data_IF_711511763816
#
_entry.id   IF_711511763816
#
_cell.length_a   1.000
_cell.length_b   1.000
_cell.length_c   1.000
_cell.angle_alpha   90.00
_cell.angle_beta   90.00
_cell.angle_gamma   90.00
#
_symmetry.space_group_name_H-M   'P 1'
#
loop_
_entity.id
_entity.type
_entity.pdbx_description
1 polymer ?
#
# COMPACT_ATOMS: atom_id res chain seq x y z
N UNK A 1 12.38 11.43 32.12
CA UNK A 1 11.59 12.29 31.24
C UNK A 1 11.75 10.90 30.12
N UNK A 2 11.28 11.24 29.52
CA UNK A 2 11.52 10.82 27.63
C UNK A 2 11.38 12.06 27.40
N UNK A 3 12.85 12.15 26.23
CA UNK A 3 13.36 13.54 25.90
C UNK A 3 12.06 13.75 24.38
N UNK A 4 11.12 15.13 24.52
CA UNK A 4 10.12 15.20 23.65
C UNK A 4 11.04 15.94 22.40
N UNK A 5 11.15 15.18 21.51
CA UNK A 5 11.61 15.98 20.38
C UNK A 5 10.21 16.76 19.09
N UNK A 6 10.46 17.51 18.67
CA UNK A 6 9.40 18.80 17.77
C UNK A 6 9.79 18.44 16.18
N UNK A 7 8.79 18.10 15.79
CA UNK A 7 9.04 18.06 14.27
C UNK A 7 8.69 19.44 13.94
N UNK A 8 9.01 20.09 12.66
CA UNK A 8 8.77 21.41 12.27
C UNK A 8 8.78 20.87 10.80
N UNK A 9 7.54 20.97 10.27
CA UNK A 9 7.37 21.77 8.38
C UNK A 9 6.77 22.93 8.01
N UNK A 10 6.39 22.89 6.78
CA UNK A 10 5.73 24.13 6.19
C UNK A 10 3.91 24.31 6.27
N UNK A 11 3.42 24.78 6.28
CA UNK A 11 2.43 25.43 6.29
C UNK A 11 1.62 24.62 5.02
N UNK A 12 0.20 24.10 5.12
CA UNK A 12 -0.26 23.69 4.41
C UNK A 12 0.54 22.77 3.51
N UNK A 13 1.07 21.37 4.21
CA UNK A 13 1.79 20.44 3.98
C UNK A 13 1.76 19.82 3.09
N UNK A 14 2.34 19.04 2.15
CA UNK A 14 2.50 18.81 0.82
C UNK A 14 2.65 17.25 1.39
N UNK A 15 3.09 15.71 0.40
CA UNK A 15 3.13 14.98 0.66
C UNK A 15 4.59 14.61 1.30
N UNK A 16 5.39 15.34 0.20
CA UNK A 16 7.06 15.46 0.89
C UNK A 16 7.07 15.86 2.55
N UNK A 17 6.58 16.97 2.93
CA UNK A 17 6.36 17.36 4.26
C UNK A 17 5.61 15.67 5.37
N UNK A 18 4.57 15.42 5.23
CA UNK A 18 3.69 14.58 5.68
C UNK A 18 4.44 13.23 5.75
N UNK A 19 5.45 13.16 4.60
CA UNK A 19 6.00 11.66 4.23
C UNK A 19 7.28 11.30 5.44
N UNK A 20 7.95 13.20 5.62
CA UNK A 20 8.94 12.99 6.42
C UNK A 20 8.66 13.09 8.00
N UNK A 21 6.96 13.55 8.31
CA UNK A 21 6.69 13.30 9.48
C UNK A 21 6.35 12.00 10.07
N UNK A 22 5.51 10.89 8.83
CA UNK A 22 4.59 9.74 9.24
C UNK A 22 5.95 8.90 9.25
N UNK A 23 7.85 8.83 8.53
CA UNK A 23 8.73 8.47 8.66
C UNK A 23 9.56 8.57 10.09
N UNK A 24 9.35 9.54 11.00
CA UNK A 24 9.72 9.58 12.25
C UNK A 24 8.59 9.03 13.25
N UNK A 25 7.55 9.62 13.01
CA UNK A 25 6.45 9.06 13.75
C UNK A 25 5.99 7.81 13.74
N UNK A 26 6.51 7.00 13.22
CA UNK A 26 6.08 5.20 12.58
C UNK A 26 7.55 4.48 13.05
N UNK A 27 8.28 5.17 12.80
CA UNK A 27 9.68 3.83 12.43
C UNK A 27 10.37 4.57 13.74
N UNK A 28 10.42 5.23 14.30
CA UNK A 28 11.16 6.27 15.42
C UNK A 28 10.24 6.23 16.45
N UNK A 29 9.56 5.46 16.89
CA UNK A 29 8.52 5.71 18.49
C UNK A 29 9.12 6.08 19.33
N UNK A 30 10.31 5.83 19.65
CA UNK A 30 10.77 6.28 21.17
C UNK A 30 11.02 7.31 21.05
N UNK A 31 11.35 7.92 20.13
CA UNK A 31 12.25 9.61 19.95
C UNK A 31 10.60 10.28 19.77
N UNK A 32 10.41 9.75 18.37
CA UNK A 32 9.36 10.45 17.99
C UNK A 32 7.37 10.40 18.25
N UNK A 33 7.24 9.20 19.07
CA UNK A 33 6.07 8.73 19.22
C UNK A 33 5.01 9.46 19.53
N UNK A 34 5.43 10.86 20.60
CA UNK A 34 5.02 11.63 21.02
C UNK A 34 5.53 13.11 20.55
N UNK A 35 6.11 13.31 19.32
CA UNK A 35 6.43 14.53 19.06
C UNK A 35 5.36 15.44 18.88
N UNK A 36 5.83 16.62 19.00
CA UNK A 36 4.70 17.73 18.62
C UNK A 36 5.27 18.46 17.18
N UNK A 37 4.16 18.86 16.46
CA UNK A 37 4.72 18.84 14.93
C UNK A 37 4.09 20.37 14.78
N UNK A 38 4.95 21.07 14.38
CA UNK A 38 4.85 22.52 14.15
C UNK A 38 5.01 22.61 13.05
N UNK A 39 3.91 24.34 12.37
CA UNK A 39 4.05 24.55 11.27
C UNK A 39 5.04 25.53 11.29
N UNK A 40 5.41 26.35 9.78
CA UNK A 40 5.91 27.83 9.57
C UNK A 40 5.75 28.27 8.08
N UNK A 41 6.43 29.52 7.82
CA UNK A 41 5.96 29.75 6.62
C UNK A 41 7.41 28.89 5.63
N UNK A 42 7.66 28.34 4.16
CA UNK A 42 8.33 27.88 3.58
C UNK A 42 9.58 29.04 3.59
N UNK A 43 10.86 28.58 3.61
CA UNK A 43 12.09 29.21 3.72
C UNK A 43 12.28 29.53 5.96
N UNK A 44 11.29 29.45 6.59
CA UNK A 44 11.28 29.64 7.77
C UNK A 44 11.87 28.39 8.54
N UNK A 45 12.34 28.69 9.42
CA UNK A 45 12.40 27.93 10.94
C UNK A 45 12.08 28.45 12.53
N UNK A 46 11.83 27.59 13.57
CA UNK A 46 10.91 28.05 14.65
C UNK A 46 11.77 29.72 15.19
N UNK A 47 11.52 30.57 15.50
CA UNK A 47 11.79 31.19 16.32
C UNK A 47 12.05 31.17 17.35
N UNK A 48 13.60 31.93 17.95
CA UNK A 48 13.85 31.85 19.46
C UNK A 48 12.85 31.87 20.51
N UNK A 49 12.12 32.41 20.16
CA UNK A 49 10.88 32.99 21.15
C UNK A 49 9.95 31.81 20.82
N UNK A 50 9.30 31.41 19.83
CA UNK A 50 8.51 29.93 20.15
C UNK A 50 9.21 28.89 20.94
N UNK A 51 10.70 28.48 19.87
CA UNK A 51 11.20 27.58 21.13
C UNK A 51 11.30 28.10 22.66
N UNK A 52 12.15 29.18 23.06
CA UNK A 52 11.54 29.27 24.37
C UNK A 52 10.09 29.28 25.11
N UNK A 53 9.16 29.73 24.22
CA UNK A 53 7.62 29.18 24.64
C UNK A 53 7.18 28.03 24.91
N UNK A 54 7.79 27.01 23.95
CA UNK A 54 7.35 26.12 23.80
C UNK A 54 8.63 24.73 24.45
N UNK A 55 9.04 25.47 25.60
CA UNK A 55 10.15 24.49 26.45
C UNK A 55 11.23 23.69 25.23
N UNK A 56 11.06 24.13 24.07
CA UNK A 56 12.31 23.04 23.23
C UNK A 56 13.52 23.20 23.77
N UNK A 57 14.47 22.04 23.69
CA UNK A 57 15.96 22.45 23.30
C UNK A 57 16.36 22.06 21.83
N UNK A 58 16.95 23.40 21.15
CA UNK A 58 17.08 23.35 19.97
C UNK A 58 17.73 22.47 19.47
N UNK A 59 18.38 20.86 20.08
CA UNK A 59 18.93 20.63 19.60
C UNK A 59 17.91 18.86 19.34
N UNK A 60 16.70 19.03 19.65
CA UNK A 60 15.65 18.35 19.89
C UNK A 60 14.59 18.65 18.37
N UNK A 61 15.19 19.76 18.16
CA UNK A 61 14.07 20.64 16.76
C UNK A 61 14.53 19.82 15.26
N UNK A 62 13.44 19.14 14.83
CA UNK A 62 13.71 18.45 13.21
C UNK A 62 13.02 19.29 12.56
N UNK A 63 13.61 20.31 11.24
CA UNK A 63 13.49 20.83 10.52
C UNK A 63 13.27 19.50 9.23
N UNK A 64 11.81 19.51 8.73
CA UNK A 64 11.73 18.71 7.42
C UNK A 64 10.72 19.43 6.76
N UNK A 65 11.19 19.67 5.40
CA UNK A 65 10.61 20.41 4.13
C UNK A 65 10.36 21.72 4.68
N UNK A 66 10.99 22.89 5.46
CA UNK A 66 11.05 23.93 5.47
C UNK A 66 11.78 24.85 4.59
N UNK A 67 12.38 24.19 3.76
CA UNK A 67 12.81 25.38 2.22
C UNK A 67 14.92 25.58 2.78
N UNK A 68 14.96 25.67 3.98
CA UNK A 68 16.33 25.87 4.69
C UNK A 68 16.35 24.89 6.25
N UNK A 69 15.57 23.58 6.20
CA UNK A 69 15.88 22.87 7.32
C UNK A 69 17.17 21.61 7.15
N UNK A 70 16.71 20.95 8.42
CA UNK A 70 17.82 20.00 8.35
C UNK A 70 17.79 18.87 7.50
N UNK A 71 16.29 18.55 7.22
CA UNK A 71 15.75 17.47 5.74
C UNK A 71 15.33 18.26 4.58
N UNK A 72 16.19 18.80 4.07
CA UNK A 72 15.86 20.15 3.21
C UNK A 72 16.87 19.93 1.79
N UNK A 73 15.73 19.69 0.30
CA UNK A 73 16.97 20.00 -0.57
C UNK A 73 16.74 20.90 -1.68
N UNK A 74 16.07 22.02 -1.31
CA UNK A 74 15.65 23.50 -2.09
C UNK A 74 17.22 24.25 -1.98
N UNK A 75 18.54 23.75 -1.80
CA UNK A 75 19.78 24.08 -2.21
C UNK A 75 20.35 24.15 -3.51
N UNK A 76 21.01 24.75 -4.23
CA UNK A 76 22.18 24.70 -5.22
C UNK A 76 21.96 23.33 -5.07
N UNK A 77 23.27 22.65 -4.47
CA UNK A 77 24.03 21.53 -4.95
C UNK A 77 22.99 20.32 -4.69
N UNK A 78 21.83 20.13 -3.97
CA UNK A 78 20.61 19.26 -3.90
C UNK A 78 19.54 19.20 -4.77
N UNK A 79 19.37 19.88 -5.08
CA UNK A 79 18.13 20.45 -6.45
C UNK A 79 18.19 20.24 -7.96
N UNK A 80 19.56 19.11 -8.12
CA UNK A 80 20.27 18.60 -9.09
C UNK A 80 19.63 16.86 -8.98
N UNK A 81 19.65 16.51 -7.92
CA UNK A 81 19.58 14.92 -7.09
C UNK A 81 18.10 14.80 -7.45
N UNK A 82 17.61 14.02 -7.42
CA UNK A 82 16.26 12.61 -7.41
C UNK A 82 16.38 12.64 -6.14
N UNK A 83 15.99 13.58 -5.02
CA UNK A 83 15.95 13.73 -3.81
C UNK A 83 15.09 14.46 -2.98
N UNK A 84 14.11 14.29 -2.18
CA UNK A 84 13.18 14.97 -1.60
C UNK A 84 13.13 14.86 0.13
N UNK A 85 12.72 15.87 0.95
CA UNK A 85 13.14 15.83 2.20
C UNK A 85 12.31 14.07 3.10
N UNK A 86 11.33 13.62 2.45
CA UNK A 86 11.01 12.03 2.90
C UNK A 86 12.40 11.17 2.69
N UNK A 87 13.00 11.37 1.03
CA UNK A 87 14.06 10.57 1.18
C UNK A 87 15.11 10.84 1.90
N UNK A 88 15.59 12.03 2.47
CA UNK A 88 16.47 12.28 3.35
C UNK A 88 16.05 12.22 4.63
N UNK A 89 14.93 11.67 5.19
CA UNK A 89 14.78 11.59 6.68
C UNK A 89 14.59 9.58 6.60
N UNK A 90 14.19 9.02 5.00
CA UNK A 90 14.52 7.68 5.15
C UNK A 90 15.83 7.37 4.94
N UNK A 91 16.74 8.24 4.53
CA UNK A 91 18.68 7.73 4.54
C UNK A 91 18.67 8.05 6.31
N UNK A 92 18.33 8.40 6.90
CA UNK A 92 19.11 9.08 7.94
C UNK A 92 17.61 7.99 8.91
N UNK A 93 17.14 7.70 9.12
CA UNK A 93 16.57 6.61 9.69
C UNK A 93 17.12 5.09 9.01
N UNK A 94 17.23 5.18 7.74
CA UNK A 94 18.11 3.94 7.68
C UNK A 94 19.45 3.71 8.25
N UNK A 95 20.14 4.57 8.11
CA UNK A 95 21.63 5.02 8.88
C UNK A 95 21.75 4.22 10.45
N UNK A 96 20.42 4.43 10.99
CA UNK A 96 20.43 3.72 12.69
C UNK A 96 19.93 2.69 12.62
N UNK A 97 18.24 2.03 11.66
CA UNK A 97 17.91 1.21 11.38
C UNK A 97 17.71 0.08 10.15
N UNK A 98 19.17 -0.69 9.70
CA UNK A 98 19.18 -1.08 8.64
C UNK A 98 18.15 -1.78 8.32
N UNK A 99 17.32 -2.42 9.00
CA UNK A 99 15.79 -3.07 8.92
C UNK A 99 15.33 -2.38 7.76
N UNK A 100 15.22 -0.94 7.94
CA UNK A 100 14.42 -0.14 7.43
C UNK A 100 14.75 0.18 5.72
N UNK A 101 16.63 0.08 5.59
CA UNK A 101 16.57 0.02 4.12
C UNK A 101 16.50 -1.31 3.31
N UNK A 102 16.36 -2.28 3.92
CA UNK A 102 15.07 -3.86 3.72
C UNK A 102 13.98 -3.13 2.99
N UNK A 103 12.89 -2.47 3.68
CA UNK A 103 11.61 -2.86 3.72
C UNK A 103 11.43 -2.44 2.31
N UNK A 104 10.74 -3.26 1.48
CA UNK A 104 10.30 -2.76 -0.41
C UNK A 104 8.78 -1.86 -0.46
N UNK A 105 8.31 -2.10 0.76
CA UNK A 105 7.29 -1.20 1.16
C UNK A 105 7.45 -0.10 1.18
N UNK A 106 8.34 0.52 2.45
CA UNK A 106 8.88 1.89 2.55
C UNK A 106 9.44 2.52 1.30
N UNK A 107 10.50 1.45 0.59
CA UNK A 107 11.17 2.42 -0.45
C UNK A 107 9.80 2.46 -1.00
N UNK A 108 8.95 1.21 -1.56
CA UNK A 108 8.41 2.19 -2.93
C UNK A 108 7.21 3.19 -2.76
N UNK A 109 7.09 3.16 -1.03
CA UNK A 109 6.21 4.87 -0.96
C UNK A 109 7.61 6.19 -0.72
N UNK A 110 8.32 5.75 -0.62
CA UNK A 110 9.57 7.09 -0.35
C UNK A 110 10.27 7.32 -1.91
N UNK A 111 10.02 6.24 -2.88
CA UNK A 111 10.12 6.04 -4.29
C UNK A 111 9.12 7.24 -5.17
N UNK A 112 7.74 7.05 -4.98
CA UNK A 112 6.61 7.59 -4.91
C UNK A 112 6.62 9.20 -4.47
N UNK A 113 6.55 9.55 -3.44
CA UNK A 113 7.06 10.63 -2.74
C UNK A 113 7.99 11.60 -3.42
N UNK A 114 8.73 10.86 -4.15
CA UNK A 114 10.06 11.43 -4.72
C UNK A 114 9.72 11.65 -5.93
N UNK A 115 9.21 10.96 -6.47
CA UNK A 115 8.76 11.04 -8.13
C UNK A 115 7.67 12.08 -8.09
N UNK A 116 6.87 12.11 -7.35
CA UNK A 116 5.98 13.32 -7.28
C UNK A 116 6.39 14.62 -7.08
N UNK A 117 7.24 14.79 -5.69
CA UNK A 117 8.22 15.66 -5.57
C UNK A 117 8.96 16.61 -6.83
N UNK A 118 9.28 15.55 -7.64
CA UNK A 118 9.86 16.03 -8.75
C UNK A 118 9.04 16.49 -10.29
N UNK A 119 7.44 16.14 -9.69
CA UNK A 119 6.58 16.36 -10.62
C UNK A 119 6.65 15.15 -12.05
N UNK A 120 6.97 14.26 -11.53
CA UNK A 120 7.55 12.74 -12.44
C UNK A 120 5.81 12.41 -12.81
N UNK A 121 4.85 12.76 -12.35
CA UNK A 121 3.58 12.33 -13.10
C UNK A 121 3.27 12.52 -14.16
N UNK A 122 3.79 13.59 -14.40
CA UNK A 122 3.39 14.39 -16.08
C UNK A 122 4.25 13.00 -17.26
N UNK A 123 5.06 12.23 -16.53
CA UNK A 123 5.63 11.41 -17.39
C UNK A 123 4.93 9.88 -17.76
N UNK A 124 3.80 9.88 -16.64
CA UNK A 124 2.67 8.82 -16.28
C UNK A 124 2.08 8.56 -17.35
N UNK A 125 1.53 7.08 -18.01
CA UNK A 125 0.93 6.77 -18.88
C UNK A 125 -0.87 7.02 -18.80
N UNK A 126 -1.19 8.36 -19.85
CA UNK A 126 -2.57 8.68 -20.07
C UNK A 126 -2.09 10.55 -19.02
N UNK A 127 -1.69 10.86 -18.58
CA UNK A 127 -1.02 11.27 -17.27
C UNK A 127 -2.14 12.62 -17.22
N UNK A 128 -2.94 13.03 -18.44
CA UNK A 128 -3.93 13.99 -18.10
C UNK A 128 -5.36 13.04 -17.76
N UNK A 129 -5.29 12.13 -17.78
CA UNK A 129 -6.47 11.31 -16.91
C UNK A 129 -6.87 11.49 -15.34
N UNK A 130 -7.89 12.16 -15.62
CA UNK A 130 -8.50 12.02 -14.19
C UNK A 130 -8.29 11.16 -12.72
N UNK A 131 -8.56 9.90 -13.60
CA UNK A 131 -7.88 9.09 -12.26
C UNK A 131 -6.61 9.13 -11.46
N UNK A 132 -5.75 10.37 -12.18
CA UNK A 132 -4.73 10.16 -11.05
C UNK A 132 -5.29 11.38 -9.56
N UNK A 133 -6.44 12.16 -10.21
CA UNK A 133 -6.82 13.17 -8.94
C UNK A 133 -7.70 12.12 -8.06
N UNK A 134 -7.50 10.99 -7.85
CA UNK A 134 -7.94 10.53 -6.71
C UNK A 134 -6.35 9.74 -6.10
N UNK A 135 -5.21 10.37 -6.55
CA UNK A 135 -4.10 9.86 -5.87
C UNK A 135 -3.79 10.54 -4.70
N UNK A 136 -2.40 9.76 -3.73
CA UNK A 136 -2.54 10.74 -2.37
C UNK A 136 -2.29 11.81 -2.39
N UNK A 137 -1.29 12.68 -3.15
CA UNK A 137 -1.47 13.90 -3.66
C UNK A 137 -2.24 14.85 -4.24
N UNK A 138 -2.55 14.50 -4.38
CA UNK A 138 -4.03 15.29 -5.65
C UNK A 138 -5.15 15.56 -3.94
N UNK A 139 -5.38 14.44 -3.07
CA UNK A 139 -6.37 14.70 -2.35
C UNK A 139 -5.62 15.06 -0.87
N UNK A 140 -4.46 15.03 -0.80
CA UNK A 140 -3.44 16.46 0.30
C UNK A 140 -4.12 17.59 -0.14
N UNK A 141 -3.62 17.86 -1.36
CA UNK A 141 -4.24 19.04 -2.30
C UNK A 141 -5.82 19.60 -1.84
N UNK A 142 -6.58 18.78 -1.79
CA UNK A 142 -7.87 18.79 -1.99
C UNK A 142 -7.87 19.50 -1.23
N UNK A 143 -7.21 19.27 0.70
CA UNK A 143 -8.05 19.47 1.58
C UNK A 143 -7.49 20.97 1.56
N UNK A 144 -5.85 21.55 1.08
CA UNK A 144 -6.34 22.71 0.99
C UNK A 144 -7.21 23.72 0.49
N UNK A 145 -7.96 23.16 -0.53
CA UNK A 145 -9.05 23.83 -1.48
C UNK A 145 -10.47 23.67 -0.73
N UNK A 146 -10.33 23.52 0.21
CA UNK A 146 -11.28 22.91 1.58
C UNK A 146 -12.03 24.74 2.17
N UNK A 147 -13.43 25.01 2.68
CA UNK A 147 -13.30 26.05 3.17
C UNK A 147 -13.30 26.50 4.49
N UNK A 148 -12.57 25.34 5.45
CA UNK A 148 -12.03 24.65 6.51
C UNK A 148 -10.84 24.07 6.56
N UNK A 149 -9.60 25.15 5.70
CA UNK A 149 -8.50 24.64 5.75
C UNK A 149 -7.85 24.64 7.27
N UNK A 150 -7.11 23.74 7.73
CA UNK A 150 -6.12 23.17 8.58
C UNK A 150 -5.06 22.77 8.64
N UNK A 151 -3.98 22.78 8.38
CA UNK A 151 -2.51 22.17 8.63
C UNK A 151 -2.35 20.98 9.54
N UNK A 152 -3.06 20.95 10.29
CA UNK A 152 -3.05 19.74 11.75
C UNK A 152 -3.83 18.93 10.47
N UNK A 153 -5.53 18.84 10.25
CA UNK A 153 -6.31 18.18 9.61
C UNK A 153 -5.30 17.45 8.00
N UNK A 154 -5.03 18.09 7.80
CA UNK A 154 -4.16 17.81 6.14
C UNK A 154 -3.15 17.00 6.55
N UNK A 155 -2.42 17.22 7.57
CA UNK A 155 -1.36 16.17 7.79
C UNK A 155 -1.88 15.32 8.73
N UNK A 156 -2.89 15.38 9.37
CA UNK A 156 -3.28 14.30 9.77
C UNK A 156 -3.84 12.89 8.48
N UNK A 157 -4.61 13.30 8.11
CA UNK A 157 -5.61 12.98 6.62
C UNK A 157 -4.26 12.37 6.02
N UNK A 158 -2.30 12.56 5.71
CA UNK A 158 -1.73 12.17 5.08
C UNK A 158 -1.19 11.43 5.54
N UNK A 159 -0.72 11.49 6.92
CA UNK A 159 -0.33 10.08 7.72
C UNK A 159 -0.93 8.84 7.51
N UNK A 160 -2.57 9.28 7.83
CA UNK A 160 -3.45 8.03 7.93
C UNK A 160 -3.12 7.08 6.21
N UNK A 161 -3.28 8.44 5.20
CA UNK A 161 -3.14 7.82 3.98
C UNK A 161 -1.92 7.03 3.84
N UNK A 162 -0.63 7.65 3.72
CA UNK A 162 1.07 6.72 4.25
C UNK A 162 0.65 5.49 5.01
N UNK A 163 0.30 5.07 6.32
CA UNK A 163 -0.33 4.31 6.41
C UNK A 163 -0.84 3.22 6.40
N UNK A 164 -1.77 3.52 5.65
CA UNK A 164 -2.99 2.52 4.89
C UNK A 164 -1.81 2.05 3.57
N UNK A 165 -1.09 2.92 2.82
CA UNK A 165 -0.74 2.72 1.82
C UNK A 165 0.57 1.38 1.93
N UNK A 166 1.21 1.79 3.06
CA UNK A 166 2.05 1.20 3.44
C UNK A 166 1.39 -0.56 3.71
N UNK A 167 0.76 -0.42 4.63
CA UNK A 167 -0.08 -1.72 5.12
C UNK A 167 -0.49 -2.76 3.81
N UNK A 168 -0.79 -2.13 2.83
CA UNK A 168 -1.01 -2.32 1.58
C UNK A 168 -0.04 -3.03 0.75
N UNK A 169 1.07 -2.36 0.54
CA UNK A 169 2.54 -2.60 -0.45
C UNK A 169 2.94 -3.59 0.84
N UNK A 170 3.05 -4.02 1.62
CA UNK A 170 3.21 -4.94 2.51
C UNK A 170 2.37 -6.20 2.46
N UNK A 171 1.69 -5.84 2.56
CA UNK A 171 0.33 -7.31 1.71
C UNK A 171 0.82 -7.71 0.76
N UNK A 172 0.81 -6.79 -0.68
CA UNK A 172 1.38 -6.97 -1.95
C UNK A 172 2.58 -7.66 -1.99
N UNK A 173 3.62 -7.27 -1.33
CA UNK A 173 5.13 -7.77 -1.55
C UNK A 173 5.42 -9.03 -0.90
N UNK A 174 4.37 -9.62 0.13
CA UNK A 174 4.00 -10.84 0.78
C UNK A 174 3.34 -11.65 -0.45
N UNK A 175 2.36 -10.82 -1.05
CA UNK A 175 1.80 -11.99 -2.28
C UNK A 175 2.97 -11.92 -3.68
N UNK A 176 3.43 -11.02 -3.23
CA UNK A 176 4.75 -11.32 -4.86
C UNK A 176 5.38 -12.69 -4.46
N UNK A 177 6.33 -12.47 -2.99
CA UNK A 177 7.19 -13.66 -2.78
C UNK A 177 6.26 -15.11 -2.76
N UNK A 178 5.34 -15.24 -2.36
CA UNK A 178 4.23 -16.19 -2.27
C UNK A 178 3.49 -16.67 -3.38
N UNK A 179 3.20 -15.79 -4.71
CA UNK A 179 3.57 -16.66 -5.88
C UNK A 179 4.96 -16.56 -6.71
N UNK A 180 5.71 -16.59 -6.18
CA UNK A 180 7.56 -16.88 -6.86
C UNK A 180 7.85 -17.87 -6.42
N UNK A 181 7.33 -18.65 -5.24
CA UNK A 181 7.92 -19.57 -4.11
C UNK A 181 6.64 -20.80 -4.17
N UNK A 182 5.63 -20.70 -3.94
CA UNK A 182 4.75 -21.56 -3.78
C UNK A 182 3.34 -21.60 -4.99
N UNK A 183 3.45 -21.02 -6.10
CA UNK A 183 2.37 -21.34 -6.87
C UNK A 183 2.26 -22.35 -7.92
N UNK A 184 1.43 -23.26 -7.77
CA UNK A 184 1.53 -24.40 -9.08
C UNK A 184 0.73 -23.69 -10.25
N UNK A 185 1.57 -23.63 -11.20
CA UNK A 185 1.16 -23.31 -12.60
C UNK A 185 0.44 -24.57 -13.17
N UNK A 186 -0.60 -24.47 -14.11
CA UNK A 186 -1.17 -25.36 -15.39
C UNK A 186 -1.79 -24.29 -16.31
N UNK A 187 -2.06 -25.28 -17.55
CA UNK A 187 -2.71 -24.33 -18.76
C UNK A 187 -3.86 -25.60 -18.55
N UNK A 188 -4.96 -24.64 -19.69
CA UNK A 188 -6.38 -24.81 -19.75
C UNK A 188 -6.39 -23.97 -21.44
N UNK A 189 -7.14 -24.67 -22.25
CA UNK A 189 -7.65 -23.97 -23.53
C UNK A 189 -7.84 -22.15 -23.51
N UNK A 190 -8.45 -22.13 -22.29
CA UNK A 190 -8.65 -20.19 -22.33
C UNK A 190 -7.31 -19.58 -21.65
N UNK A 191 -5.91 -20.21 -21.43
CA UNK A 191 -4.73 -20.10 -21.03
C UNK A 191 -4.59 -20.36 -19.50
N UNK A 192 -3.39 -19.65 -19.41
CA UNK A 192 -2.17 -20.26 -18.08
C UNK A 192 -3.02 -19.90 -16.73
N UNK A 193 -3.78 -20.84 -15.75
CA UNK A 193 -3.96 -20.97 -14.85
C UNK A 193 -2.76 -20.60 -13.55
N UNK A 194 -3.16 -20.71 -12.29
CA UNK A 194 -2.42 -21.02 -11.22
C UNK A 194 -3.22 -21.18 -10.43
N UNK A 195 -2.67 -22.11 -9.37
CA UNK A 195 -3.51 -22.69 -8.20
C UNK A 195 -2.40 -22.33 -6.87
N UNK A 196 -3.07 -22.09 -6.01
CA UNK A 196 -2.03 -21.42 -4.47
C UNK A 196 -2.63 -22.16 -3.47
N UNK A 197 -2.09 -22.09 -2.27
CA UNK A 197 -2.89 -22.37 -0.34
C UNK A 197 -1.58 -21.08 0.16
N UNK A 198 -2.70 -20.19 0.47
CA UNK A 198 -1.95 -19.02 0.93
C UNK A 198 -3.62 -18.33 1.89
N UNK A 199 -3.09 -17.38 3.01
CA UNK A 199 -4.18 -16.49 3.35
C UNK A 199 -3.95 -15.47 2.93
N UNK A 200 -3.53 -15.15 2.11
CA UNK A 200 -3.16 -13.80 1.37
C UNK A 200 -4.67 -13.58 -0.11
N UNK A 201 -5.21 -12.50 -0.24
CA UNK A 201 -6.19 -12.95 -1.08
C UNK A 201 -5.44 -11.69 -2.47
N UNK A 202 -4.60 -11.07 -2.10
CA UNK A 202 -3.93 -9.98 -3.12
C UNK A 202 -2.99 -10.90 -4.40
N UNK A 203 -2.62 -12.34 -3.96
CA UNK A 203 -2.23 -13.20 -4.54
C UNK A 203 -3.39 -13.73 -6.25
N UNK A 204 -4.42 -13.42 -6.05
CA UNK A 204 -5.31 -14.11 -7.08
C UNK A 204 -5.01 -12.15 -8.30
N UNK A 205 -5.54 -11.14 -7.95
CA UNK A 205 -5.75 -9.74 -8.65
C UNK A 205 -4.07 -9.55 -9.14
N UNK A 206 -3.08 -10.03 -8.59
CA UNK A 206 -1.54 -9.96 -9.26
C UNK A 206 -1.25 -11.33 -9.96
N UNK A 207 -2.02 -12.17 -9.69
CA UNK A 207 -1.53 -13.81 -10.78
C UNK A 207 -2.60 -12.99 -12.10
N UNK A 208 -3.69 -12.80 -12.51
CA UNK A 208 -4.35 -12.28 -13.13
C UNK A 208 -3.94 -11.09 -13.70
N UNK A 209 -3.39 -9.94 -13.26
CA UNK A 209 -2.18 -9.04 -13.75
C UNK A 209 -1.12 -9.35 -14.44
N UNK A 210 -0.58 -10.34 -14.12
CA UNK A 210 0.62 -11.30 -14.72
C UNK A 210 0.38 -12.46 -15.99
N UNK A 211 -1.31 -12.26 -16.11
CA UNK A 211 -1.65 -13.04 -17.54
C UNK A 211 -2.08 -14.38 -16.88
N UNK A 212 -1.86 -14.54 -15.73
CA UNK A 212 -3.09 -15.68 -15.42
C UNK A 212 -4.59 -16.01 -15.70
N UNK A 213 -4.96 -16.38 -16.69
CA UNK A 213 -6.61 -16.81 -16.76
C UNK A 213 -7.30 -17.20 -16.12
N UNK A 214 -7.26 -17.90 -14.76
CA UNK A 214 -8.00 -18.76 -14.29
C UNK A 214 -6.97 -18.33 -12.94
N UNK A 215 -7.47 -18.56 -11.49
CA UNK A 215 -6.70 -18.59 -10.61
C UNK A 215 -7.42 -19.06 -8.83
N UNK A 216 -7.16 -20.14 -8.79
CA UNK A 216 -7.82 -20.65 -6.89
C UNK A 216 -6.90 -20.51 -6.73
N UNK A 217 -7.20 -20.22 -5.33
CA UNK A 217 -6.32 -19.85 -3.51
C UNK A 217 -7.22 -20.52 -2.65
N UNK A 218 -6.45 -21.79 -2.59
CA UNK A 218 -7.45 -22.08 -0.83
C UNK A 218 -6.87 -21.56 0.01
N UNK A 219 -7.51 -20.80 1.23
CA UNK A 219 -6.59 -20.65 2.79
C UNK A 219 -6.63 -21.76 3.45
N UNK A 220 -5.32 -22.30 4.04
CA UNK A 220 -5.20 -23.31 4.78
C UNK A 220 -5.96 -22.83 5.71
N UNK A 221 -6.11 -22.01 6.47
CA UNK A 221 -6.25 -22.16 7.97
C UNK A 221 -7.91 -22.50 8.11
N UNK A 222 -8.46 -21.48 7.17
CA UNK A 222 -9.72 -21.51 7.09
C UNK A 222 -10.68 -22.60 5.71
N UNK A 223 -9.89 -23.17 4.82
CA UNK A 223 -9.97 -24.27 3.78
C UNK A 223 -11.49 -23.64 2.71
N UNK A 224 -11.74 -22.17 2.97
CA UNK A 224 -12.26 -21.56 1.89
C UNK A 224 -11.90 -21.55 1.10
N UNK A 225 -12.14 -21.50 -0.69
CA UNK A 225 -11.21 -21.47 -1.75
C UNK A 225 -12.34 -19.93 -2.59
N UNK A 226 -11.31 -19.55 -3.20
CA UNK A 226 -12.03 -18.57 -4.45
C UNK A 226 -11.29 -18.73 -5.61
N UNK A 227 -12.47 -19.19 -6.69
CA UNK A 227 -11.71 -19.46 -7.99
C UNK A 227 -12.14 -18.18 -8.64
N UNK A 228 -11.61 -17.34 -9.57
CA UNK A 228 -11.25 -16.16 -10.46
C UNK A 228 -10.87 -16.65 -11.76
N UNK A 229 -11.86 -16.22 -13.04
CA UNK A 229 -11.06 -16.19 -13.95
C UNK A 229 -11.46 -14.59 -14.16
N UNK A 230 -10.29 -14.23 -15.68
CA UNK A 230 -10.12 -12.92 -15.94
C UNK A 230 -11.54 -12.56 -16.28
N UNK A 231 -12.00 -11.33 -16.36
CA UNK A 231 -12.94 -10.57 -16.55
C UNK A 231 -13.06 -10.35 -18.13
N UNK A 232 -11.84 -10.55 -18.84
CA UNK A 232 -11.57 -10.17 -20.05
C UNK A 232 -11.61 -11.79 -20.98
N UNK A 233 -11.47 -12.52 -20.14
CA UNK A 233 -11.92 -14.31 -20.68
C UNK A 233 -12.94 -14.41 -21.10
N UNK A 234 -13.39 -15.01 -22.68
CA UNK A 234 -14.83 -15.40 -22.65
C UNK A 234 -15.21 -17.39 -21.65
N UNK A 235 -14.54 -17.33 -21.01
CA UNK A 235 -14.00 -18.60 -19.62
C UNK A 235 -15.65 -17.84 -19.09
N UNK A 236 -16.26 -18.94 -18.80
CA UNK A 236 -17.49 -18.86 -17.64
C UNK A 236 -17.12 -20.62 -16.84
N UNK A 237 -17.26 -20.64 -14.78
CA UNK A 237 -17.09 -21.37 -14.12
C UNK A 237 -18.64 -22.27 -13.66
N UNK A 238 -19.38 -21.79 -14.67
CA UNK A 238 -20.86 -22.89 -14.37
C UNK A 238 -20.31 -24.30 -14.53
N UNK A 239 -19.94 -24.35 -15.52
CA UNK A 239 -19.62 -26.27 -15.89
C UNK A 239 -18.56 -26.50 -14.42
N UNK A 240 -17.74 -26.09 -13.92
CA UNK A 240 -17.05 -25.91 -12.98
C UNK A 240 -18.25 -25.94 -11.31
N UNK A 241 -19.01 -25.49 -11.33
CA UNK A 241 -19.64 -24.79 -10.21
C UNK A 241 -20.48 -26.63 -10.13
N UNK A 242 -21.52 -26.55 -11.28
CA UNK A 242 -22.54 -27.90 -11.04
C UNK A 242 -21.14 -28.94 -10.65
N UNK A 243 -19.83 -29.29 -11.61
CA UNK A 243 -19.35 -30.41 -11.46
C UNK A 243 -18.93 -30.33 -9.90
N UNK A 244 -18.30 -29.12 -8.87
CA UNK A 244 -18.44 -28.88 -7.57
C UNK A 244 -19.20 -29.60 -6.77
N UNK A 245 -20.65 -28.97 -7.07
CA UNK A 245 -21.90 -29.69 -6.19
C UNK A 245 -22.53 -30.86 -6.55
N UNK A 246 -22.04 -31.60 -7.35
CA UNK A 246 -22.17 -33.20 -7.30
C UNK A 246 -21.30 -33.97 -6.60
N UNK A 247 -19.99 -33.24 -5.93
CA UNK A 247 -18.72 -33.88 -5.52
C UNK A 247 -18.98 -33.16 -4.32
N UNK A 248 -18.77 -31.95 -3.78
CA UNK A 248 -19.10 -31.13 -2.26
C UNK A 248 -20.58 -30.99 -1.92
N UNK A 249 -21.65 -31.77 -1.03
CA UNK A 249 -22.81 -31.56 -0.65
C UNK A 249 -22.33 -30.92 1.03
N UNK A 250 -21.49 -30.34 1.23
CA UNK A 250 -20.92 -29.69 2.58
C UNK A 250 -20.58 -28.29 2.59
N UNK A 251 -19.79 -27.70 1.17
CA UNK A 251 -19.12 -26.26 1.00
C UNK A 251 -20.37 -25.23 0.72
N UNK A 252 -20.08 -24.59 1.33
CA UNK A 252 -21.11 -22.83 0.88
C UNK A 252 -20.77 -22.19 -0.24
N UNK A 253 -20.85 -22.73 -1.76
CA UNK A 253 -20.27 -22.44 -2.57
C UNK A 253 -21.49 -21.27 -3.16
N UNK A 254 -20.91 -20.13 -3.26
CA UNK A 254 -21.56 -19.07 -4.16
C UNK A 254 -21.28 -18.58 -5.78
N UNK A 255 -21.82 -18.62 -6.53
CA UNK A 255 -21.75 -18.80 -7.80
C UNK A 255 -21.88 -17.34 -8.30
N UNK A 256 -20.90 -16.66 -8.68
CA UNK A 256 -21.28 -15.20 -8.96
C UNK A 256 -21.91 -14.73 -10.29
N UNK A 257 -23.27 -14.13 -10.45
CA UNK A 257 -23.96 -14.55 -12.21
C UNK A 257 -23.15 -13.66 -13.37
N UNK A 258 -21.83 -12.73 -13.16
CA UNK A 258 -21.10 -12.84 -14.05
C UNK A 258 -20.42 -14.12 -14.93
N UNK A 259 -20.66 -15.11 -14.25
CA UNK A 259 -19.74 -15.94 -14.27
C UNK A 259 -18.53 -16.41 -13.92
N UNK A 260 -17.73 -15.03 -13.48
CA UNK A 260 -16.28 -15.47 -13.41
C UNK A 260 -15.28 -15.85 -12.02
N UNK A 261 -16.79 -15.79 -10.88
CA UNK A 261 -16.24 -15.96 -9.51
C UNK A 261 -17.24 -17.26 -9.40
N UNK A 262 -16.54 -17.93 -8.61
CA UNK A 262 -16.57 -19.21 -8.08
C UNK A 262 -15.79 -19.11 -6.02
N UNK A 263 -16.81 -19.07 -5.12
CA UNK A 263 -16.21 -18.73 -3.98
C UNK A 263 -17.40 -19.28 -2.92
N UNK A 264 -16.08 -19.88 -1.62
CA UNK A 264 -16.13 -21.39 -0.90
C UNK A 264 -15.74 -20.41 0.26
N UNK A 265 -16.68 -19.97 1.36
CA UNK A 265 -16.09 -19.01 2.01
C UNK A 265 -16.20 -17.29 1.49
N UNK A 266 -16.35 -16.29 3.23
CA UNK A 266 -16.16 -15.13 2.82
C UNK A 266 -16.24 -14.33 4.41
N UNK A 267 -14.92 -13.72 4.38
CA UNK A 267 -15.44 -12.86 6.09
C UNK A 267 -16.16 -12.38 6.37
N UNK A 268 -17.31 -12.27 5.66
CA UNK A 268 -18.45 -11.43 5.71
C UNK A 268 -19.88 -12.19 6.16
N UNK A 269 -19.53 -13.89 6.04
CA UNK A 269 -20.46 -14.56 6.16
C UNK A 269 -19.85 -15.60 7.24
N UNK A 270 -20.71 -15.73 8.46
CA UNK A 270 -19.79 -16.48 9.62
C UNK A 270 -20.19 -17.93 10.08
N UNK A 271 -21.51 -18.07 9.25
CA UNK A 271 -21.97 -19.49 8.74
C UNK A 271 -21.79 -20.41 7.60
N UNK A 272 -20.84 -20.12 6.76
CA UNK A 272 -20.11 -20.97 5.44
C UNK A 272 -19.31 -22.15 5.95
N UNK A 273 -19.56 -23.09 5.37
CA UNK A 273 -18.64 -23.91 5.53
C UNK A 273 -17.66 -24.02 4.08
N UNK A 274 -16.42 -24.51 5.24
CA UNK A 274 -15.82 -24.88 3.71
C UNK A 274 -15.63 -25.90 2.83
N UNK A 275 -15.23 -26.18 1.46
CA UNK A 275 -15.08 -27.20 0.76
C UNK A 275 -13.99 -28.32 1.32
N UNK A 276 -14.67 -29.44 1.60
CA UNK A 276 -13.80 -30.51 1.63
C UNK A 276 -12.58 -30.87 0.79
N UNK A 277 -13.17 -30.41 -0.46
CA UNK A 277 -12.39 -30.77 -1.56
C UNK A 277 -11.05 -29.65 -2.01
N UNK A 278 -10.07 -30.87 -1.70
CA UNK A 278 -7.97 -30.46 -1.65
C UNK A 278 -8.11 -29.60 -2.56
N UNK A 279 -6.94 -28.71 -3.29
CA UNK A 279 -6.56 -28.07 -3.89
C UNK A 279 -6.43 -28.63 -5.41
N UNK A 280 -5.91 -29.86 -4.75
CA UNK A 280 -5.94 -30.67 -5.88
C UNK A 280 -6.89 -31.23 -6.86
N UNK A 281 -7.71 -31.82 -6.03
CA UNK A 281 -9.08 -32.24 -6.67
C UNK A 281 -9.60 -31.19 -7.31
N UNK A 282 -9.59 -29.67 -6.79
CA UNK A 282 -9.65 -28.51 -7.32
C UNK A 282 -9.17 -28.16 -8.89
N UNK A 283 -8.00 -28.63 -9.05
CA UNK A 283 -7.01 -28.45 -10.24
C UNK A 283 -7.31 -29.54 -11.38
N UNK A 284 -7.97 -30.51 -10.67
CA UNK A 284 -8.20 -31.66 -11.63
C UNK A 284 -9.53 -31.71 -12.27
N UNK A 285 -10.37 -30.90 -11.56
CA UNK A 285 -11.95 -30.52 -12.17
C UNK A 285 -11.62 -29.72 -13.05
N UNK A 286 -10.76 -28.24 -12.82
CA UNK A 286 -10.65 -27.65 -14.08
C UNK A 286 -9.86 -28.52 -15.10
N UNK A 287 -8.71 -28.75 -15.07
CA UNK A 287 -8.42 -29.37 -16.30
C UNK A 287 -9.21 -30.73 -17.14
N UNK A 288 -10.02 -31.31 -16.53
CA UNK A 288 -11.29 -32.21 -17.22
C UNK A 288 -12.02 -31.72 -17.60
N UNK A 289 -12.66 -30.07 -17.14
CA UNK A 289 -13.21 -29.13 -17.94
C UNK A 289 -13.28 -28.73 -18.54
N UNK A 290 -11.84 -28.23 -18.94
CA UNK A 290 -11.07 -26.85 -19.52
C UNK A 290 -9.78 -27.12 -20.40
N UNK A 291 -9.48 -28.17 -20.53
CA UNK A 291 -8.54 -28.75 -21.40
C UNK A 291 -8.97 -28.57 -22.73
#
# INVERSE_FOLDING_TARGET
MQKRRALVIHHAPDLDAIGGVWLFTRFELQDFGNAKVFFVNPGDILSPIEISKEELDPQDIFHVDTGRGQFDHHTVEKSSRSICATSLVYEYLSSKHLELSQDRALQSIVGFVTEVDHFGEIDWPEAENIRYSFMIHELIRGQELADQQSDERQLQFGLQCLDNAYNVLVNQHKAEEILSSQGQTFAIKAGKCLAITTKNDDVIKLAQKRGSTLVIRKDPNLGSVRIKVRPDSSMTLEKLYEAILSRDSMGSWYYHPSGKMLINGSRKQTLQKPTPLSLEEIIALVKELYA
#
